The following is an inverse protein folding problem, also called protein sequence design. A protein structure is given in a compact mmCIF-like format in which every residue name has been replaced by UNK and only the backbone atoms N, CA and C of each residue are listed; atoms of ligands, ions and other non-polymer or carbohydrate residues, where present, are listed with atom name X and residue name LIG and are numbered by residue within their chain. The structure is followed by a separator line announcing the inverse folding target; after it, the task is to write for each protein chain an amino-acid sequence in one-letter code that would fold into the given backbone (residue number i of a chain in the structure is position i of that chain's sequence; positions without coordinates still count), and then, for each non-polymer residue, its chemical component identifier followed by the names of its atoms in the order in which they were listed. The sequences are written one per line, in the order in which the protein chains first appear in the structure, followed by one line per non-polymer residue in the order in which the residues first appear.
data_IF_704290937417
#
_entry.id   IF_704290937417
#
_cell.length_a   1.000
_cell.length_b   1.000
_cell.length_c   1.000
_cell.angle_alpha   90.00
_cell.angle_beta   90.00
_cell.angle_gamma   90.00
#
_symmetry.space_group_name_H-M   'P 1'
#
loop_
_entity.id
_entity.type
_entity.pdbx_description
1 polymer ?
#
# COMPACT_ATOMS: atom_id res chain seq x y z
N UNK A 1 34.99 -1.26 -39.13
CA UNK A 1 33.69 -1.69 -39.13
C UNK A 1 33.07 -1.32 -37.56
N UNK A 2 31.97 0.06 -37.93
CA UNK A 2 31.45 0.58 -37.64
C UNK A 2 30.21 -0.41 -37.20
N UNK A 3 29.80 -0.30 -35.60
CA UNK A 3 29.04 -1.58 -35.11
C UNK A 3 27.74 -0.26 -35.61
N UNK A 4 26.97 -0.68 -35.72
CA UNK A 4 25.82 0.63 -36.50
C UNK A 4 25.19 0.17 -34.69
N UNK A 5 24.71 1.23 -34.20
CA UNK A 5 23.72 1.64 -33.20
C UNK A 5 22.60 1.25 -33.37
N UNK A 6 22.01 -0.12 -33.12
CA UNK A 6 20.50 -0.42 -32.80
C UNK A 6 19.65 0.75 -32.31
N UNK A 7 18.89 0.74 -33.04
CA UNK A 7 17.93 2.09 -32.87
C UNK A 7 17.26 1.71 -31.47
N UNK A 8 17.21 2.10 -30.50
CA UNK A 8 16.32 1.73 -29.26
C UNK A 8 15.18 2.02 -29.59
N UNK A 9 14.30 1.39 -29.68
CA UNK A 9 12.71 1.32 -30.18
C UNK A 9 11.99 1.97 -28.98
N UNK A 10 12.01 3.26 -29.14
CA UNK A 10 11.44 4.31 -28.56
C UNK A 10 10.37 3.86 -27.57
N UNK A 11 9.82 4.03 -26.07
CA UNK A 11 8.95 3.83 -25.58
C UNK A 11 7.79 4.40 -26.33
N UNK A 12 6.64 3.44 -26.17
CA UNK A 12 5.07 4.00 -27.23
C UNK A 12 4.29 4.88 -26.85
N UNK A 13 4.78 4.93 -24.88
CA UNK A 13 3.68 6.29 -24.44
C UNK A 13 4.60 7.13 -24.01
N UNK A 14 3.87 8.41 -23.54
CA UNK A 14 4.34 9.31 -22.98
C UNK A 14 4.40 8.98 -21.22
N UNK A 15 4.59 9.41 -20.40
CA UNK A 15 4.64 8.66 -19.30
C UNK A 15 4.35 9.95 -18.28
N UNK A 16 3.03 9.95 -17.41
CA UNK A 16 2.96 11.11 -16.55
C UNK A 16 2.96 10.65 -15.39
N UNK A 17 4.12 10.73 -14.16
CA UNK A 17 4.18 10.14 -12.82
C UNK A 17 3.32 11.48 -11.66
N UNK A 18 2.01 11.35 -11.55
CA UNK A 18 0.57 11.34 -10.53
C UNK A 18 1.47 10.99 -9.08
N UNK A 19 2.11 12.15 -8.59
CA UNK A 19 2.91 11.99 -6.76
C UNK A 19 1.77 12.90 -5.85
N UNK A 20 1.18 12.34 -4.99
CA UNK A 20 0.57 13.12 -3.75
C UNK A 20 0.91 13.84 -3.52
N UNK A 21 0.40 15.02 -3.34
CA UNK A 21 1.23 16.49 -2.42
C UNK A 21 -0.37 16.88 -1.26
N UNK A 22 0.08 16.79 -0.55
CA UNK A 22 -0.65 17.43 0.74
C UNK A 22 -0.58 19.17 0.90
N UNK A 23 -1.49 19.93 0.86
CA UNK A 23 -1.68 21.37 1.10
C UNK A 23 -1.43 21.14 2.39
N UNK A 24 -0.47 21.62 3.08
CA UNK A 24 -0.26 22.27 4.46
C UNK A 24 1.27 23.03 5.22
N UNK A 25 0.89 23.67 6.34
CA UNK A 25 1.91 24.29 6.80
C UNK A 25 2.44 23.36 7.82
N UNK A 26 1.91 22.64 8.20
CA UNK A 26 3.06 21.66 8.88
C UNK A 26 4.29 20.92 8.41
N UNK A 27 5.72 21.68 9.06
CA UNK A 27 6.93 21.17 8.28
C UNK A 27 7.26 19.27 8.48
N UNK A 28 6.66 18.48 8.88
CA UNK A 28 6.47 17.59 9.44
C UNK A 28 6.01 16.31 8.66
N UNK A 29 4.42 17.00 8.48
CA UNK A 29 3.54 16.49 7.64
C UNK A 29 4.26 16.64 5.78
N UNK A 30 4.89 18.18 6.00
CA UNK A 30 5.32 18.39 4.00
C UNK A 30 6.19 17.61 3.76
N UNK A 31 7.26 17.03 4.92
CA UNK A 31 8.40 15.72 4.68
C UNK A 31 8.22 14.66 4.32
N UNK A 32 6.69 14.01 4.80
CA UNK A 32 6.21 12.85 4.07
C UNK A 32 5.91 13.00 2.60
N UNK A 33 6.12 13.84 1.62
CA UNK A 33 5.35 14.18 0.24
C UNK A 33 6.65 14.56 -0.30
N UNK A 34 8.05 14.56 0.08
CA UNK A 34 9.42 14.75 -0.37
C UNK A 34 9.42 13.36 -1.24
N UNK A 35 9.08 13.69 -2.51
CA UNK A 35 9.87 12.90 -3.68
C UNK A 35 11.35 12.80 -4.25
N UNK A 36 11.89 13.38 -3.92
CA UNK A 36 13.71 13.94 -4.23
C UNK A 36 14.15 12.35 -5.03
N UNK A 37 14.01 11.55 -3.86
CA UNK A 37 14.34 10.06 -3.87
C UNK A 37 13.53 9.72 -5.36
N UNK A 38 12.40 9.35 -5.08
CA UNK A 38 11.52 9.00 -6.00
C UNK A 38 11.69 9.66 -7.38
N UNK A 39 12.18 10.41 -7.54
CA UNK A 39 12.00 11.31 -8.94
C UNK A 39 13.62 10.97 -9.73
N UNK A 40 14.68 10.63 -8.32
CA UNK A 40 15.92 9.51 -9.11
C UNK A 40 15.59 8.78 -9.41
N UNK A 41 14.94 8.00 -8.55
CA UNK A 41 14.90 6.74 -9.39
C UNK A 41 13.51 6.69 -10.62
N UNK A 42 12.97 7.47 -10.66
CA UNK A 42 12.41 7.11 -12.02
C UNK A 42 13.00 7.95 -13.18
N UNK A 43 13.76 9.11 -12.80
CA UNK A 43 14.45 9.41 -13.77
C UNK A 43 15.35 8.48 -14.55
N UNK A 44 16.18 7.09 -13.81
CA UNK A 44 16.76 6.21 -13.82
C UNK A 44 15.79 4.96 -14.93
N UNK A 45 15.30 5.22 -14.32
CA UNK A 45 14.02 3.83 -14.77
C UNK A 45 13.73 4.46 -16.12
N UNK A 46 13.05 5.28 -16.55
CA UNK A 46 12.60 6.12 -17.87
C UNK A 46 13.64 6.53 -19.05
N UNK A 47 14.89 6.53 -18.14
CA UNK A 47 16.21 6.74 -19.13
C UNK A 47 16.76 4.94 -19.76
N UNK A 48 16.30 4.45 -19.18
CA UNK A 48 16.29 2.72 -19.55
C UNK A 48 15.77 2.41 -20.07
N UNK A 49 14.13 2.69 -20.51
CA UNK A 49 13.14 2.27 -21.34
C UNK A 49 12.89 3.38 -22.25
N UNK A 50 14.20 4.35 -22.28
CA UNK A 50 14.04 5.31 -23.42
C UNK A 50 12.70 5.94 -23.69
N UNK A 51 12.10 6.30 -22.45
CA UNK A 51 10.27 6.89 -22.11
C UNK A 51 10.86 8.47 -21.86
N UNK A 52 9.54 8.88 -22.89
CA UNK A 52 9.45 10.70 -22.20
C UNK A 52 8.77 10.64 -21.45
N UNK A 53 8.77 11.56 -20.09
CA UNK A 53 7.96 11.12 -18.99
C UNK A 53 7.91 12.28 -18.02
N UNK A 54 6.60 12.93 -17.63
CA UNK A 54 6.62 14.17 -16.94
C UNK A 54 6.27 13.73 -15.01
N UNK A 55 6.82 14.50 -13.88
CA UNK A 55 6.62 14.48 -12.57
C UNK A 55 5.35 15.61 -12.61
N UNK A 56 4.00 14.88 -12.11
CA UNK A 56 3.05 15.92 -11.74
C UNK A 56 2.49 15.69 -10.77
N UNK A 57 3.15 16.68 -9.76
CA UNK A 57 2.44 16.68 -8.08
C UNK A 57 0.71 17.22 -8.57
N UNK A 58 0.12 16.36 -7.26
CA UNK A 58 -1.52 16.41 -7.48
C UNK A 58 -1.78 16.25 -5.99
N UNK A 59 -2.92 17.40 -5.83
CA UNK A 59 -3.61 17.75 -4.76
C UNK A 59 -4.34 17.71 -4.49
N UNK A 60 -5.89 17.59 -3.75
CA UNK A 60 -7.83 17.44 -4.07
C UNK A 60 -7.92 18.65 -4.75
N UNK A 61 -7.08 19.81 -4.55
CA UNK A 61 -7.56 20.71 -5.58
C UNK A 61 -7.10 20.78 -6.85
N UNK A 62 -6.33 20.56 -7.38
CA UNK A 62 -6.02 20.25 -8.62
C UNK A 62 -5.82 19.46 -9.63
N UNK A 63 -6.28 17.91 -9.28
CA UNK A 63 -5.93 16.97 -9.73
C UNK A 63 -6.84 16.68 -11.06
N UNK A 64 -8.12 17.40 -10.94
CA UNK A 64 -9.27 17.42 -12.10
C UNK A 64 -8.06 18.00 -13.02
N UNK A 65 -8.28 19.44 -12.91
CA UNK A 65 -7.66 20.19 -14.12
C UNK A 65 -6.51 19.64 -14.54
N UNK A 66 -5.17 18.91 -13.73
CA UNK A 66 -4.87 18.14 -14.54
C UNK A 66 -4.88 17.07 -15.09
N UNK A 67 -5.99 15.89 -14.61
CA UNK A 67 -6.02 15.08 -15.58
C UNK A 67 -6.49 15.36 -16.76
N UNK A 68 -7.65 16.20 -16.57
CA UNK A 68 -7.67 17.04 -18.16
C UNK A 68 -7.17 17.23 -18.81
N UNK A 69 -6.08 18.33 -18.56
CA UNK A 69 -4.94 18.52 -19.58
C UNK A 69 -4.01 17.40 -19.85
N UNK A 70 -3.75 16.14 -19.05
CA UNK A 70 -3.17 15.08 -19.89
C UNK A 70 -3.82 14.63 -20.97
N UNK A 71 -5.56 14.41 -20.72
CA UNK A 71 -6.15 13.76 -21.83
C UNK A 71 -6.31 14.73 -23.01
N UNK A 72 -5.75 15.96 -22.55
CA UNK A 72 -5.98 16.83 -24.09
C UNK A 72 -4.90 17.40 -24.65
N UNK A 73 -3.74 16.72 -23.97
CA UNK A 73 -2.47 16.50 -24.61
C UNK A 73 -1.90 15.46 -25.52
N UNK A 74 -2.57 14.01 -25.87
CA UNK A 74 -2.57 13.13 -26.75
C UNK A 74 -2.39 13.53 -28.04
N UNK A 75 -1.35 14.25 -28.83
CA UNK A 75 -1.20 14.35 -29.61
C UNK A 75 -0.10 13.57 -30.44
N UNK A 76 1.03 13.19 -30.20
CA UNK A 76 1.69 12.22 -30.78
C UNK A 76 2.01 10.84 -30.32
N UNK A 77 2.03 10.82 -29.18
CA UNK A 77 2.18 9.71 -28.40
C UNK A 77 0.85 9.21 -26.68
N UNK A 78 0.31 8.29 -27.16
CA UNK A 78 -0.58 7.89 -25.66
C UNK A 78 0.12 8.24 -24.39
N UNK A 79 -1.57 8.87 -23.42
CA UNK A 79 -0.72 9.40 -22.23
C UNK A 79 -0.71 7.51 -21.30
N UNK A 80 0.54 7.36 -20.92
CA UNK A 80 -0.24 6.32 -19.97
C UNK A 80 0.33 6.71 -18.52
N UNK A 81 -0.17 7.16 -17.41
CA UNK A 81 -0.45 7.42 -16.18
C UNK A 81 0.19 6.67 -14.99
N UNK A 82 1.51 7.02 -14.60
CA UNK A 82 1.90 6.12 -13.46
C UNK A 82 0.95 6.79 -12.25
N UNK A 83 0.18 6.34 -11.72
CA UNK A 83 -0.46 7.16 -10.56
C UNK A 83 0.03 6.60 -9.00
N UNK A 84 0.27 7.37 -8.33
CA UNK A 84 1.53 7.27 -7.18
C UNK A 84 0.27 7.95 -6.11
N UNK A 85 -1.05 8.26 -6.13
CA UNK A 85 -1.58 8.78 -5.10
C UNK A 85 -2.39 7.62 -4.56
N UNK A 86 -1.91 7.83 -3.25
CA UNK A 86 -2.15 6.60 -2.01
C UNK A 86 -3.17 7.22 -0.68
N UNK A 87 -3.29 8.53 -1.52
CA UNK A 87 -3.87 9.20 0.06
C UNK A 87 -5.62 8.45 0.45
N UNK A 88 -6.00 9.12 1.61
CA UNK A 88 -6.79 8.46 2.17
C UNK A 88 -8.21 9.70 1.80
N UNK A 89 -7.74 10.86 1.27
CA UNK A 89 -8.81 12.38 1.31
C UNK A 89 -9.15 12.31 2.50
N UNK A 90 -9.53 11.52 3.70
CA UNK A 90 -9.72 12.29 5.10
C UNK A 90 -8.96 13.23 5.63
N UNK A 91 -7.98 12.94 5.04
CA UNK A 91 -6.37 13.24 6.09
C UNK A 91 -6.12 14.71 4.41
N UNK A 92 -6.55 15.03 3.86
CA UNK A 92 -6.11 15.84 2.91
C UNK A 92 -5.42 15.23 1.69
N UNK A 93 -5.10 14.29 1.81
CA UNK A 93 -4.03 13.69 0.36
C UNK A 93 -4.85 12.74 -0.65
N UNK A 94 -4.64 13.33 -1.78
CA UNK A 94 -5.56 12.51 -3.14
C UNK A 94 -5.00 11.21 -3.26
N UNK A 95 -6.15 10.17 -3.17
CA UNK A 95 -6.37 9.31 -3.76
C UNK A 95 -7.64 8.43 -4.65
N UNK A 96 -8.33 8.28 -4.29
CA UNK A 96 -9.85 7.70 -5.20
C UNK A 96 -10.14 8.57 -6.26
N UNK A 97 -10.29 10.13 -5.66
CA UNK A 97 -10.98 11.02 -6.62
C UNK A 97 -9.81 11.10 -8.00
N UNK A 98 -8.38 10.76 -7.85
CA UNK A 98 -7.78 10.80 -8.83
C UNK A 98 -7.97 9.58 -9.60
N UNK A 99 -8.44 8.37 -9.42
CA UNK A 99 -8.66 7.12 -10.15
C UNK A 99 -9.94 6.92 -10.94
N UNK A 100 -11.03 8.18 -9.78
CA UNK A 100 -12.10 8.20 -10.62
C UNK A 100 -12.28 9.33 -12.12
N UNK A 101 -11.47 10.08 -12.21
CA UNK A 101 -11.13 11.52 -13.14
C UNK A 101 -10.23 10.68 -13.93
N UNK A 102 -9.36 9.88 -13.73
CA UNK A 102 -8.74 9.15 -14.75
C UNK A 102 -9.34 8.01 -15.91
N UNK A 103 -10.04 7.57 -14.68
CA UNK A 103 -11.41 6.51 -15.71
C UNK A 103 -12.59 7.41 -16.14
N UNK A 104 -12.95 8.20 -15.75
CA UNK A 104 -13.91 9.44 -16.74
C UNK A 104 -13.26 9.76 -17.65
N UNK A 105 -12.02 10.54 -17.73
CA UNK A 105 -10.99 10.54 -19.15
C UNK A 105 -10.59 9.87 -20.03
N UNK A 106 -11.07 8.27 -19.57
CA UNK A 106 -10.60 6.89 -20.45
C UNK A 106 -9.15 6.92 -20.51
N UNK A 107 -8.77 7.57 -19.64
CA UNK A 107 -6.88 7.45 -20.13
C UNK A 107 -5.80 5.95 -19.48
N UNK A 108 -4.61 5.70 -19.65
CA UNK A 108 -4.47 4.43 -19.66
C UNK A 108 -3.48 4.25 -18.28
N UNK A 109 -3.82 3.58 -16.63
CA UNK A 109 -3.12 4.31 -15.62
C UNK A 109 -2.77 3.12 -14.86
N UNK A 110 -2.03 2.87 -13.96
CA UNK A 110 -1.34 2.01 -13.30
C UNK A 110 -1.80 1.97 -12.02
N UNK A 111 -2.02 1.12 -10.84
CA UNK A 111 -2.16 1.00 -9.71
C UNK A 111 -3.73 0.25 -9.58
N UNK A 112 -4.36 0.23 -8.57
CA UNK A 112 -5.60 0.03 -8.38
C UNK A 112 -6.78 0.56 -9.13
N UNK A 113 -8.01 0.08 -9.08
CA UNK A 113 -9.58 0.38 -9.76
C UNK A 113 -9.93 1.09 -8.25
N UNK A 114 -11.00 1.76 -8.47
CA UNK A 114 -11.98 2.38 -7.83
C UNK A 114 -12.25 0.91 -6.56
N UNK A 115 -12.66 0.02 -6.93
CA UNK A 115 -13.09 -1.13 -5.74
C UNK A 115 -11.97 -1.31 -5.11
N UNK A 116 -10.76 -1.86 -5.56
CA UNK A 116 -9.84 -2.16 -4.98
C UNK A 116 -9.04 -1.23 -4.04
N UNK A 117 -9.22 -0.01 -4.22
CA UNK A 117 -8.75 1.17 -3.78
C UNK A 117 -9.42 1.26 -2.30
N UNK A 118 -10.36 1.37 -2.43
CA UNK A 118 -11.77 1.41 -1.55
C UNK A 118 -11.83 0.77 0.18
N UNK A 119 -11.70 -0.83 -1.17
CA UNK A 119 -11.98 -1.33 0.10
C UNK A 119 -10.40 -1.82 0.92
N UNK A 120 -9.34 -1.42 0.37
CA UNK A 120 -7.99 -1.87 1.07
C UNK A 120 -7.50 -0.16 1.55
N UNK A 121 -7.88 0.68 1.24
CA UNK A 121 -7.60 2.40 2.13
C UNK A 121 -8.06 2.00 3.34
N UNK A 122 -9.66 1.82 3.65
CA UNK A 122 -10.13 0.88 5.34
C UNK A 122 -10.20 -0.47 5.51
N UNK A 123 -9.46 -0.37 6.29
CA UNK A 123 -9.70 -1.94 7.51
C UNK A 123 -10.26 -2.35 7.68
N UNK A 124 -11.53 -1.93 7.91
CA UNK A 124 -12.63 -2.22 8.32
C UNK A 124 -13.35 -3.37 6.77
N UNK A 125 -13.52 -2.50 6.38
CA UNK A 125 -14.17 -3.35 4.86
C UNK A 125 -13.40 -4.35 4.75
N UNK A 126 -11.85 -4.18 4.65
CA UNK A 126 -10.93 -4.71 4.07
C UNK A 126 -11.05 -6.45 4.63
N UNK A 127 -10.93 -6.38 6.04
CA UNK A 127 -11.28 -7.13 7.21
C UNK A 127 -12.49 -8.46 7.06
N UNK A 128 -14.01 -7.58 6.83
CA UNK A 128 -15.03 -8.48 6.31
C UNK A 128 -14.76 -8.62 4.94
N UNK A 129 -13.91 -8.54 4.23
CA UNK A 129 -14.06 -8.93 2.99
C UNK A 129 -13.37 -10.11 3.06
N UNK A 130 -11.80 -9.95 3.81
CA UNK A 130 -11.40 -11.33 4.07
C UNK A 130 -11.92 -12.48 4.76
N UNK A 131 -12.87 -12.03 5.83
CA UNK A 131 -13.62 -12.92 6.65
C UNK A 131 -14.51 -13.61 5.42
N UNK A 132 -15.18 -13.07 4.78
CA UNK A 132 -16.27 -13.29 3.17
C UNK A 132 -15.39 -14.63 2.65
N UNK A 133 -14.05 -14.43 2.29
CA UNK A 133 -13.57 -15.19 1.48
C UNK A 133 -12.60 -16.15 2.43
N UNK A 134 -12.72 -16.13 3.50
CA UNK A 134 -11.70 -17.38 4.25
C UNK A 134 -10.45 -16.76 4.49
N UNK A 135 -10.20 -15.87 4.47
CA UNK A 135 -8.21 -15.06 4.12
C UNK A 135 -8.03 -15.47 5.62
N UNK A 136 -7.35 -16.21 5.83
CA UNK A 136 -6.92 -15.89 7.65
C UNK A 136 -6.53 -14.85 7.87
N UNK A 137 -7.14 -13.95 8.74
CA UNK A 137 -6.98 -12.73 9.36
C UNK A 137 -7.12 -12.91 11.04
N UNK A 138 -6.52 -11.96 11.51
CA UNK A 138 -6.52 -12.17 12.97
C UNK A 138 -7.88 -11.97 13.68
N UNK A 139 -9.14 -12.48 14.79
CA UNK A 139 -9.74 -12.17 15.39
C UNK A 139 -10.02 -10.81 15.47
N UNK A 140 -10.94 -9.70 15.26
CA UNK A 140 -10.89 -8.53 15.28
C UNK A 140 -12.56 -8.49 15.28
N UNK A 141 -12.80 -6.68 16.04
CA UNK A 141 -14.37 -6.31 16.36
C UNK A 141 -14.17 -4.86 15.61
N UNK A 142 -15.13 -4.30 15.20
CA UNK A 142 -15.63 -2.68 15.49
C UNK A 142 -15.79 -2.35 16.65
N UNK A 143 -15.10 -1.59 17.25
CA UNK A 143 -15.80 -0.53 18.44
C UNK A 143 -16.47 0.66 18.38
N UNK A 144 -17.30 1.33 18.95
CA UNK A 144 -17.45 2.64 18.92
C UNK A 144 -16.62 3.50 19.50
N UNK A 145 -15.91 4.78 19.13
CA UNK A 145 -15.79 5.80 20.27
C UNK A 145 -15.84 5.55 21.50
N UNK A 146 -16.91 5.32 21.92
CA UNK A 146 -17.42 5.36 22.87
C UNK A 146 -16.52 3.80 24.77
N UNK A 147 -16.55 4.77 25.44
CA UNK A 147 -15.64 3.88 26.53
C UNK A 147 -16.86 2.36 26.95
N UNK A 148 -18.21 2.79 26.75
CA UNK A 148 -18.65 1.38 26.98
C UNK A 148 -19.10 0.56 26.03
N UNK A 149 -18.04 0.93 24.56
CA UNK A 149 -18.49 -0.13 23.68
C UNK A 149 -17.34 -1.50 23.89
N UNK A 150 -16.29 -1.23 24.67
CA UNK A 150 -15.28 -2.02 24.85
C UNK A 150 -15.82 -3.57 25.96
N UNK A 151 -16.83 -3.43 26.56
CA UNK A 151 -17.23 -4.43 27.16
C UNK A 151 -17.42 -5.81 27.02
N UNK A 152 -16.71 -6.62 27.61
CA UNK A 152 -16.53 -8.15 27.32
C UNK A 152 -15.86 -8.21 25.72
N UNK A 153 -14.66 -7.37 25.11
CA UNK A 153 -13.76 -7.41 24.10
C UNK A 153 -12.40 -8.29 24.07
N UNK A 154 -12.06 -8.52 25.65
CA UNK A 154 -10.90 -9.01 25.58
C UNK A 154 -11.15 -10.82 25.64
N UNK A 155 -12.75 -10.96 26.03
CA UNK A 155 -12.96 -12.55 26.09
C UNK A 155 -13.40 -12.78 24.24
N UNK A 156 -13.76 -12.29 23.56
CA UNK A 156 -14.23 -12.59 22.18
C UNK A 156 -13.15 -12.34 21.37
N UNK A 157 -12.26 -11.91 21.49
CA UNK A 157 -11.10 -11.20 20.65
C UNK A 157 -9.58 -11.96 20.80
N UNK A 158 -9.60 -12.12 22.38
CA UNK A 158 -8.31 -12.49 22.94
C UNK A 158 -7.44 -11.46 23.52
N UNK A 159 -6.37 -11.75 23.91
CA UNK A 159 -5.28 -10.70 24.43
C UNK A 159 -3.82 -11.82 24.51
N UNK A 160 -3.05 -10.45 23.99
CA UNK A 160 -2.96 -8.89 23.99
C UNK A 160 -3.86 -8.55 22.45
N UNK A 161 -4.31 -7.02 23.03
CA UNK A 161 -5.47 -6.56 21.69
C UNK A 161 -4.66 -5.65 21.18
N UNK A 162 -4.69 -5.08 19.83
CA UNK A 162 -4.56 -4.21 19.23
C UNK A 162 -5.31 -3.31 18.73
N UNK A 163 -5.49 -2.08 19.27
CA UNK A 163 -6.67 -0.94 18.77
C UNK A 163 -6.26 -0.18 17.88
N UNK A 164 -7.01 0.20 16.83
CA UNK A 164 -6.55 0.47 15.26
C UNK A 164 -7.46 1.63 15.10
N UNK A 165 -6.94 3.03 14.63
CA UNK A 165 -8.18 3.41 13.16
C UNK A 165 -8.50 2.39 12.24
N UNK A 166 -9.58 3.00 11.52
CA UNK A 166 -9.59 2.01 10.00
C UNK A 166 -8.98 2.78 8.83
N UNK A 167 -8.95 3.99 9.33
CA UNK A 167 -7.97 4.65 8.13
C UNK A 167 -6.74 4.61 8.85
N UNK A 168 -5.41 4.35 8.95
CA UNK A 168 -4.00 4.60 9.32
C UNK A 168 -3.07 4.30 8.19
N UNK A 169 -2.85 4.84 7.24
CA UNK A 169 -1.93 4.88 6.36
C UNK A 169 -0.57 5.37 7.01
N UNK A 170 1.00 4.63 6.94
CA UNK A 170 2.02 4.86 7.50
C UNK A 170 1.70 4.86 8.88
N UNK A 171 1.17 3.94 9.35
CA UNK A 171 0.60 3.74 11.16
C UNK A 171 0.30 4.73 12.00
N UNK A 172 -0.56 5.61 11.18
CA UNK A 172 -0.90 7.05 11.63
C UNK A 172 -1.64 6.69 12.94
N UNK A 173 -1.36 6.84 14.08
CA UNK A 173 -2.48 6.99 15.01
C UNK A 173 -2.32 5.05 15.61
N UNK A 174 -1.04 5.09 15.65
CA UNK A 174 -1.19 2.87 16.01
C UNK A 174 0.45 3.49 16.36
N UNK A 175 0.61 3.40 18.05
CA UNK A 175 1.50 3.48 18.63
C UNK A 175 1.96 2.00 19.39
N UNK A 176 3.11 2.23 20.42
CA UNK A 176 3.30 0.64 21.11
C UNK A 176 2.09 0.96 22.57
N UNK A 177 1.48 1.57 22.67
CA UNK A 177 0.21 2.20 23.59
C UNK A 177 -0.92 1.97 23.16
N UNK A 178 -0.63 1.31 21.47
CA UNK A 178 -2.15 0.51 21.23
C UNK A 178 -2.42 -0.85 21.65
N UNK A 179 -1.03 -1.42 21.64
CA UNK A 179 -1.47 -2.77 22.40
C UNK A 179 -1.74 -3.32 23.42
N UNK A 180 -2.60 -3.81 24.40
CA UNK A 180 -3.33 -3.94 25.68
C UNK A 180 -3.84 -5.02 25.76
N UNK A 181 -3.75 -5.43 27.20
CA UNK A 181 -4.32 -6.55 27.84
C UNK A 181 -5.55 -6.47 28.30
N UNK A 182 -6.38 -5.82 28.76
CA UNK A 182 -7.41 -5.53 29.78
C UNK A 182 -8.49 -4.36 28.83
N UNK A 183 -9.66 -4.65 28.96
CA UNK A 183 -10.62 -3.36 28.61
C UNK A 183 -10.27 -2.19 29.34
N UNK A 184 -9.26 -2.19 30.26
CA UNK A 184 -9.16 -0.80 30.75
C UNK A 184 -8.15 0.16 30.54
N UNK A 185 -6.78 -0.61 29.79
CA UNK A 185 -5.79 -0.36 29.09
C UNK A 185 -6.85 -0.27 27.34
N UNK A 186 -7.66 -0.85 27.14
CA UNK A 186 -8.33 -0.40 26.32
C UNK A 186 -9.64 0.94 26.17
N UNK A 187 -9.97 1.17 27.05
CA UNK A 187 -10.62 2.48 27.54
C UNK A 187 -9.63 3.87 27.71
N UNK A 188 -8.88 3.43 28.23
CA UNK A 188 -7.66 4.86 28.35
C UNK A 188 -6.98 5.01 27.13
N UNK A 189 -6.57 3.92 26.02
CA UNK A 189 -6.09 3.86 25.02
C UNK A 189 -7.26 4.95 23.68
N UNK A 190 -8.61 4.42 23.97
CA UNK A 190 -10.17 4.63 23.27
C UNK A 190 -9.65 6.42 23.32
N UNK A 191 -9.91 6.43 24.51
CA UNK A 191 -9.79 8.13 25.37
C UNK A 191 -8.95 8.79 24.58
N UNK A 192 -7.58 8.79 24.40
CA UNK A 192 -6.63 9.21 23.99
C UNK A 192 -6.82 9.58 22.10
N UNK A 193 -7.31 8.48 21.85
CA UNK A 193 -7.63 8.38 20.38
C UNK A 193 -8.43 9.66 20.29
N UNK A 194 -9.46 9.26 20.41
CA UNK A 194 -10.62 10.23 20.15
C UNK A 194 -10.10 11.86 20.34
N UNK A 195 -9.00 12.47 20.74
CA UNK A 195 -8.66 13.95 21.56
C UNK A 195 -7.78 14.11 19.67
N UNK A 196 -7.50 12.83 18.42
CA UNK A 196 -6.96 13.15 17.45
C UNK A 196 -5.06 13.13 17.24
N UNK A 197 -5.07 13.08 16.43
CA UNK A 197 -3.40 13.66 16.18
C UNK A 197 -3.16 14.41 15.12
N UNK A 198 -2.46 15.50 15.46
CA UNK A 198 -1.75 16.17 14.77
C UNK A 198 -3.01 16.66 13.80
N UNK A 199 -4.07 16.99 13.99
CA UNK A 199 -5.26 17.61 13.59
C UNK A 199 -5.76 16.55 12.48
N UNK A 200 -5.15 15.14 12.66
CA UNK A 200 -6.44 14.51 12.19
C UNK A 200 -7.23 13.63 12.81
N UNK A 201 -7.88 13.34 12.70
CA UNK A 201 -9.31 12.60 13.06
C UNK A 201 -9.27 11.40 12.54
N UNK A 202 -8.48 10.51 13.82
CA UNK A 202 -8.06 8.99 13.98
C UNK A 202 -9.33 8.28 14.00
N UNK A 203 -10.27 9.14 14.18
CA UNK A 203 -11.90 7.85 14.34
C UNK A 203 -13.05 8.24 13.01
N UNK A 204 -12.51 9.00 11.90
CA UNK A 204 -13.69 9.54 11.26
C UNK A 204 -14.11 8.59 10.46
N UNK A 205 -13.25 7.37 10.20
CA UNK A 205 -14.01 6.32 9.16
C UNK A 205 -14.29 4.83 10.15
N UNK A 206 -14.26 5.46 11.47
CA UNK A 206 -14.46 4.09 12.49
C UNK A 206 -13.13 3.94 13.28
N UNK A 207 -12.85 2.74 14.36
CA UNK A 207 -12.00 2.30 14.82
C UNK A 207 -12.27 0.46 15.29
N UNK A 208 -11.49 0.03 15.09
CA UNK A 208 -11.51 -1.39 15.64
C UNK A 208 -10.33 -2.28 16.75
N UNK A 209 -10.78 -3.62 16.99
CA UNK A 209 -9.39 -3.82 17.78
C UNK A 209 -9.22 -5.28 17.02
N UNK A 210 -8.26 -5.75 17.08
CA UNK A 210 -7.65 -6.82 16.77
C UNK A 210 -6.62 -7.62 18.02
N UNK A 211 -6.87 -8.97 18.05
CA UNK A 211 -6.30 -9.77 18.69
C UNK A 211 -4.14 -9.42 17.91
N UNK A 212 -3.74 -8.90 18.75
CA UNK A 212 -1.87 -8.93 18.65
C UNK A 212 -1.25 -10.13 18.76
N UNK A 213 -1.20 -10.80 16.97
CA UNK A 213 -0.22 -11.55 16.70
C UNK A 213 1.26 -11.19 17.16
N UNK A 214 1.60 -12.35 18.10
CA UNK A 214 3.15 -12.51 18.55
C UNK A 214 3.94 -12.95 17.49
N UNK A 215 4.97 -12.78 17.24
CA UNK A 215 6.09 -13.37 16.35
C UNK A 215 6.45 -12.73 15.16
N UNK A 216 6.84 -13.76 13.92
CA UNK A 216 7.62 -12.98 12.86
C UNK A 216 6.97 -12.29 11.79
N UNK A 217 7.18 -11.17 11.11
CA UNK A 217 6.16 -10.40 10.33
C UNK A 217 7.02 -10.59 8.89
N UNK A 218 6.13 -10.77 8.00
CA UNK A 218 6.28 -11.06 6.65
C UNK A 218 5.76 -9.84 5.85
N UNK A 219 6.66 -9.47 4.62
CA UNK A 219 5.97 -8.66 3.17
C UNK A 219 6.12 -9.31 1.90
N UNK A 220 5.07 -9.36 1.22
CA UNK A 220 5.10 -9.71 0.48
C UNK A 220 4.37 -8.78 -1.31
N UNK A 221 5.56 -8.57 -2.21
CA UNK A 221 4.66 -7.77 -3.06
C UNK A 221 3.96 -8.88 -4.84
N UNK A 222 3.34 -7.76 -5.03
CA UNK A 222 2.24 -8.76 -6.14
C UNK A 222 2.30 -7.38 -7.10
N UNK A 223 2.36 -7.79 -8.39
CA UNK A 223 2.32 -6.77 -9.84
C UNK A 223 0.94 -7.81 -10.74
N UNK A 224 0.60 -7.03 -11.57
CA UNK A 224 -0.44 -7.71 -12.10
C UNK A 224 -2.08 -7.78 -11.87
N UNK A 225 -2.96 -8.30 -12.18
CA UNK A 225 -4.43 -8.12 -11.86
C UNK A 225 -4.73 -9.86 -11.29
N UNK A 226 -5.65 -9.67 -10.49
CA UNK A 226 -6.11 -10.52 -10.45
C UNK A 226 -7.07 -12.02 -10.95
N UNK A 227 -7.72 -11.05 -12.02
CA UNK A 227 -8.19 -11.45 -13.24
C UNK A 227 -7.67 -12.23 -14.54
N UNK A 228 -6.55 -11.51 -14.16
CA UNK A 228 -5.51 -12.12 -15.27
C UNK A 228 -4.34 -13.07 -14.45
N UNK A 229 -4.18 -13.85 -13.83
CA UNK A 229 -3.79 -15.02 -12.81
C UNK A 229 -2.39 -15.40 -13.62
N UNK A 230 -2.33 -15.78 -15.00
CA UNK A 230 -1.09 -15.83 -15.49
C UNK A 230 -0.22 -14.61 -15.71
N UNK A 231 -0.54 -13.50 -15.23
CA UNK A 231 0.17 -12.54 -15.36
C UNK A 231 0.29 -11.95 -13.77
N UNK A 232 -0.38 -12.32 -13.03
CA UNK A 232 0.34 -12.24 -11.62
C UNK A 232 1.41 -12.84 -11.04
N UNK A 233 2.65 -11.79 -10.64
CA UNK A 233 3.46 -12.13 -10.03
C UNK A 233 3.70 -11.89 -8.59
N UNK A 234 4.15 -12.83 -7.89
CA UNK A 234 4.32 -12.38 -6.63
C UNK A 234 5.71 -12.40 -6.40
N UNK A 235 6.40 -11.70 -5.99
CA UNK A 235 8.11 -12.12 -5.44
C UNK A 235 8.53 -12.86 -4.35
N UNK A 236 9.48 -12.45 -4.01
CA UNK A 236 9.87 -13.24 -2.80
C UNK A 236 10.00 -12.50 -1.62
N UNK A 237 9.08 -12.75 -0.79
CA UNK A 237 9.22 -12.92 0.54
C UNK A 237 9.99 -12.15 1.28
N UNK A 238 10.07 -11.12 2.35
CA UNK A 238 10.99 -11.39 2.83
C UNK A 238 10.36 -11.04 4.23
N UNK A 239 11.04 -11.46 5.45
CA UNK A 239 10.64 -11.22 6.42
C UNK A 239 11.44 -9.61 7.19
N UNK A 240 10.67 -9.34 8.15
CA UNK A 240 11.05 -8.05 8.82
C UNK A 240 11.26 -8.14 9.90
N UNK A 241 12.84 -8.21 10.11
CA UNK A 241 13.67 -8.46 11.38
C UNK A 241 13.56 -7.57 12.08
N UNK A 242 12.55 -7.26 13.65
CA UNK A 242 12.93 -6.23 14.24
C UNK A 242 14.06 -6.61 14.95
N UNK A 243 14.38 -5.62 15.72
CA UNK A 243 16.08 -5.55 16.62
C UNK A 243 15.28 -6.32 18.08
N UNK A 244 16.56 -7.33 18.53
CA UNK A 244 16.34 -8.20 18.94
C UNK A 244 15.87 -7.79 20.54
N UNK A 245 16.51 -6.51 21.11
CA UNK A 245 16.10 -5.70 22.66
C UNK A 245 15.30 -5.19 22.32
N UNK A 246 13.73 -4.88 21.74
CA UNK A 246 12.62 -4.76 21.72
C UNK A 246 12.06 -5.82 22.43
N UNK A 247 11.16 -5.86 23.19
CA UNK A 247 10.05 -6.10 24.05
C UNK A 247 8.78 -7.16 22.74
N UNK A 248 8.16 -8.60 22.66
CA UNK A 248 7.60 -8.71 21.58
C UNK A 248 6.56 -7.89 21.16
N UNK A 249 5.94 -7.53 22.38
CA UNK A 249 4.81 -6.59 22.22
C UNK A 249 5.04 -4.89 21.33
N UNK A 250 6.52 -4.89 21.63
CA UNK A 250 7.10 -3.46 20.44
C UNK A 250 7.24 -4.23 19.11
N UNK A 251 7.41 -5.49 18.80
CA UNK A 251 8.03 -5.59 17.63
C UNK A 251 7.09 -5.48 16.28
N UNK A 252 6.66 -4.02 16.21
CA UNK A 252 6.04 -3.95 14.90
C UNK A 252 5.97 -2.34 14.04
N UNK A 253 5.65 -2.42 13.34
CA UNK A 253 5.64 -0.52 12.84
C UNK A 253 4.60 0.41 13.65
N UNK A 254 5.47 0.61 14.35
CA UNK A 254 4.61 1.97 15.46
C UNK A 254 4.49 3.38 14.07
N UNK A 255 3.98 4.11 14.80
CA UNK A 255 3.98 5.70 13.88
C UNK A 255 5.51 6.32 13.98
N UNK A 256 5.70 6.44 15.29
CA UNK A 256 7.24 7.68 16.33
C UNK A 256 8.31 6.57 15.19
N UNK A 257 8.67 5.24 15.54
CA UNK A 257 9.47 4.89 14.99
C UNK A 257 9.79 4.69 13.15
N UNK A 258 8.89 4.40 12.83
CA UNK A 258 8.46 4.53 10.84
C UNK A 258 8.86 5.82 10.69
N UNK A 259 8.59 6.79 11.29
CA UNK A 259 8.44 8.17 11.07
C UNK A 259 9.83 8.97 11.51
N UNK A 260 10.55 8.09 12.39
CA UNK A 260 11.76 8.46 13.53
C UNK A 260 11.49 10.06 14.15
N UNK A 261 9.78 10.13 14.62
CA UNK A 261 9.49 11.55 15.42
C UNK A 261 9.49 11.13 16.84
N UNK A 262 9.19 10.84 17.18
CA UNK A 262 9.98 10.24 18.68
C UNK A 262 8.94 11.02 19.49
N UNK A 263 7.50 11.10 19.42
CA UNK A 263 6.70 11.66 20.86
C UNK A 263 6.54 10.93 21.74
N UNK A 264 6.05 9.89 22.20
CA UNK A 264 5.61 8.41 22.61
C UNK A 264 6.43 7.25 22.89
N UNK A 265 7.75 7.14 22.25
CA UNK A 265 8.42 6.07 22.11
C UNK A 265 10.13 6.34 22.25
N UNK A 266 10.72 5.70 23.06
CA UNK A 266 12.32 5.81 22.86
C UNK A 266 12.82 5.31 21.55
N UNK A 267 13.77 6.19 21.06
CA UNK A 267 14.75 5.89 19.79
C UNK A 267 15.40 4.69 20.08
N UNK A 268 15.61 4.02 19.03
CA UNK A 268 17.09 2.89 19.21
C UNK A 268 18.22 3.49 19.56
N UNK A 269 18.93 2.60 20.21
CA UNK A 269 20.90 3.21 20.29
C UNK A 269 21.22 3.94 18.96
N UNK A 270 21.84 4.75 19.31
CA UNK A 270 22.70 5.46 18.51
C UNK A 270 23.32 4.34 17.37
N UNK A 271 22.99 4.29 16.08
CA UNK A 271 23.19 3.25 15.06
C UNK A 271 23.09 2.01 15.05
N UNK A 272 21.70 1.93 15.90
CA UNK A 272 21.38 0.74 15.59
C UNK A 272 19.94 1.09 14.95
N UNK A 273 19.89 -0.26 13.52
CA UNK A 273 18.17 0.11 13.19
C UNK A 273 17.15 -0.57 13.71
N UNK A 274 16.01 -0.23 14.03
CA UNK A 274 14.52 -0.42 14.15
C UNK A 274 14.41 -2.23 14.03
N UNK A 275 14.46 -1.86 12.92
CA UNK A 275 14.68 -3.45 12.00
C UNK A 275 15.78 -3.43 10.91
N UNK A 276 15.47 -4.86 10.09
CA UNK A 276 15.72 -4.72 9.10
C UNK A 276 14.96 -5.98 8.26
N UNK A 277 15.57 -6.11 6.83
CA UNK A 277 14.78 -6.91 6.03
C UNK A 277 15.64 -8.21 5.66
N UNK A 278 14.75 -9.39 5.49
CA UNK A 278 16.21 -10.71 5.50
C UNK A 278 14.81 -11.32 4.12
N UNK A 279 15.17 -12.14 3.34
CA UNK A 279 14.39 -13.39 2.75
C UNK A 279 13.85 -14.48 3.70
N UNK A 280 12.19 -14.37 3.10
CA UNK A 280 11.45 -15.08 4.36
C UNK A 280 12.14 -16.33 3.91
N UNK A 281 12.13 -17.27 5.10
CA UNK A 281 12.83 -18.75 5.00
C UNK A 281 11.86 -19.96 4.19
N UNK A 282 13.15 -20.25 3.70
CA UNK A 282 12.51 -21.25 2.12
C UNK A 282 11.14 -22.02 2.38
N UNK A 283 11.23 -22.55 3.52
CA UNK A 283 10.05 -23.56 4.13
C UNK A 283 8.64 -22.81 4.17
N UNK A 284 8.85 -21.30 4.40
CA UNK A 284 7.24 -20.98 4.29
C UNK A 284 7.05 -19.92 2.90
N UNK A 285 7.88 -20.05 2.09
CA UNK A 285 7.44 -18.72 0.82
C UNK A 285 6.24 -18.86 0.19
N UNK A 286 6.43 -20.87 -0.10
CA UNK A 286 4.98 -20.81 -0.66
C UNK A 286 3.87 -20.84 -0.01
N UNK A 287 4.08 -21.02 1.17
CA UNK A 287 2.56 -20.58 2.34
C UNK A 287 2.33 -19.32 1.82
N UNK A 288 3.36 -18.19 2.42
CA UNK A 288 3.60 -16.71 1.97
C UNK A 288 3.20 -16.47 1.13
N UNK A 289 2.87 -16.68 -0.37
CA UNK A 289 2.67 -16.45 -1.82
C UNK A 289 1.65 -16.68 -1.77
N UNK A 290 0.87 -18.08 -1.60
CA UNK A 290 -0.46 -19.00 -1.93
C UNK A 290 -1.17 -17.46 -0.99
N UNK A 291 -1.18 -17.61 0.64
CA UNK A 291 -2.12 -16.47 1.25
C UNK A 291 -2.02 -15.06 0.75
N UNK A 292 -0.93 -15.03 0.00
CA UNK A 292 -1.13 -13.38 -0.48
C UNK A 292 -2.02 -13.13 -1.78
N UNK A 293 -1.79 -14.42 -2.59
CA UNK A 293 -2.30 -14.32 -3.57
C UNK A 293 -4.19 -14.80 -3.16
N UNK A 294 -4.46 -15.16 -2.37
CA UNK A 294 -5.82 -15.38 -1.67
C UNK A 294 -6.53 -14.52 -1.16
N UNK A 295 -5.40 -13.26 -0.56
CA UNK A 295 -5.79 -12.26 0.04
C UNK A 295 -5.91 -11.45 -1.35
N UNK A 296 -5.48 -11.17 -2.00
CA UNK A 296 -5.25 -10.44 -3.03
C UNK A 296 -6.03 -10.64 -4.02
N UNK A 297 -6.42 -11.98 -4.27
CA UNK A 297 -8.34 -12.30 -5.26
C UNK A 297 -8.90 -11.91 -4.40
N UNK A 298 -9.34 -11.67 -3.23
CA UNK A 298 -10.32 -11.39 -2.37
C UNK A 298 -10.89 -9.81 -2.14
N UNK A 299 -9.61 -9.06 -2.35
CA UNK A 299 -9.96 -7.49 -2.53
C UNK A 299 -10.36 -7.39 -4.00
N UNK A 300 -10.27 -8.30 -4.68
CA UNK A 300 -10.17 -8.16 -6.41
C UNK A 300 -8.75 -7.13 -7.06
N UNK A 301 -7.82 -7.80 -6.24
CA UNK A 301 -6.70 -6.33 -6.52
C UNK A 301 -6.46 -6.63 -8.15
N UNK A 302 -5.79 -5.27 -8.14
CA UNK A 302 -5.37 -4.36 -9.88
C UNK A 302 -4.02 -3.64 -10.05
N UNK A 303 -3.64 -4.13 -10.62
CA UNK A 303 -2.09 -3.54 -10.53
C UNK A 303 -1.20 -4.06 -9.95
N UNK A 304 -1.19 -3.56 -8.32
CA UNK A 304 0.07 -3.80 -7.78
C UNK A 304 -0.07 -3.90 -6.74
N UNK A 305 0.04 -4.50 -5.18
CA UNK A 305 0.26 -4.34 -4.24
C UNK A 305 1.21 -4.85 -2.85
N UNK A 306 1.11 -4.44 -1.89
CA UNK A 306 2.10 -5.13 -0.62
C UNK A 306 0.85 -5.85 0.35
N UNK A 307 1.25 -7.34 0.46
CA UNK A 307 0.23 -7.83 1.50
C UNK A 307 1.38 -7.86 2.41
N UNK A 308 1.27 -7.64 4.32
CA UNK A 308 1.53 -7.65 5.14
C UNK A 308 1.29 -8.66 5.96
N UNK A 309 2.26 -9.83 6.50
CA UNK A 309 1.54 -10.82 6.59
C UNK A 309 2.33 -11.48 8.52
N UNK A 310 1.74 -11.77 9.57
CA UNK A 310 2.06 -11.87 10.78
C UNK A 310 2.23 -13.52 10.88
N UNK A 311 3.46 -14.07 11.63
CA UNK A 311 3.20 -15.59 12.16
C UNK A 311 2.99 -16.02 13.41
N UNK A 312 2.23 -16.62 13.37
CA UNK A 312 1.86 -16.93 15.15
C UNK A 312 2.96 -17.38 16.06
N UNK A 313 3.62 -16.94 16.46
CA UNK A 313 4.94 -17.74 17.50
C UNK A 313 4.44 -18.98 18.09
N UNK A 314 3.17 -19.44 18.88
CA UNK A 314 3.05 -20.61 19.37
C UNK A 314 2.35 -21.48 18.51
N UNK A 315 1.78 -20.92 17.37
CA UNK A 315 1.05 -21.94 16.50
C UNK A 315 1.36 -22.29 15.56
N UNK A 316 2.30 -21.22 14.71
CA UNK A 316 3.02 -20.90 13.02
C UNK A 316 2.17 -20.71 12.37
N UNK A 317 1.13 -20.52 12.88
CA UNK A 317 -0.24 -20.16 11.83
C UNK A 317 0.14 -18.91 11.23
N UNK A 318 0.17 -18.28 9.43
CA UNK A 318 0.12 -17.28 8.96
C UNK A 318 -1.62 -16.26 9.24
N UNK A 319 -1.41 -15.11 9.40
CA UNK A 319 -2.62 -14.19 9.46
C UNK A 319 -1.84 -12.70 8.51
N UNK A 320 -2.98 -12.69 7.25
CA UNK A 320 -2.83 -11.17 6.85
C UNK A 320 -2.97 -10.08 7.30
N UNK A 321 -2.21 -9.26 7.90
CA UNK A 321 -2.62 -7.80 8.35
C UNK A 321 -3.44 -6.90 7.70
N UNK A 322 -2.65 -6.59 6.49
CA UNK A 322 -3.32 -5.93 5.59
C UNK A 322 -2.69 -6.01 3.80
N UNK A 323 -3.78 -5.42 3.07
CA UNK A 323 -3.57 -5.32 1.46
C UNK A 323 -3.22 -3.72 1.31
N UNK A 324 -1.98 -3.36 1.32
CA UNK A 324 -1.99 -1.98 0.76
C UNK A 324 -1.70 -1.51 -0.87
N UNK A 325 -3.27 -1.36 -1.64
CA UNK A 325 -2.93 -0.76 -3.14
C UNK A 325 -2.11 0.49 -3.27
N UNK A 326 -1.24 0.38 -4.30
CA UNK A 326 -0.35 1.66 -4.45
C UNK A 326 0.57 2.14 -3.47
N UNK A 327 1.24 0.88 -2.67
CA UNK A 327 2.16 1.28 -1.56
C UNK A 327 3.11 1.58 -2.48
N UNK A 328 3.51 2.44 -1.43
CA UNK A 328 4.96 3.27 -2.31
C UNK A 328 5.86 2.24 -2.80
N UNK A 329 6.46 3.14 -4.00
CA UNK A 329 7.46 1.84 -4.67
C UNK A 329 8.54 2.54 -4.73
N UNK A 330 10.09 2.27 -4.04
CA UNK A 330 11.55 2.76 -4.26
C UNK A 330 12.15 1.33 -4.40
N UNK A 331 13.59 1.75 -5.06
CA UNK A 331 14.53 0.61 -5.11
C UNK A 331 15.29 0.78 -3.83
N UNK A 332 15.52 1.66 -2.90
CA UNK A 332 16.08 1.91 -1.85
C UNK A 332 15.45 0.43 -0.75
N UNK A 333 16.34 -0.62 0.00
CA UNK A 333 16.05 -0.91 0.55
C UNK A 333 15.79 -0.80 1.91
N UNK A 334 15.89 0.25 2.62
CA UNK A 334 15.67 1.14 3.91
C UNK A 334 14.60 2.07 3.77
N UNK A 335 14.64 1.96 2.54
CA UNK A 335 13.17 3.25 2.56
C UNK A 335 11.94 2.61 2.34
N UNK A 336 11.79 1.23 1.49
CA UNK A 336 10.56 0.54 1.05
C UNK A 336 10.86 -1.35 1.34
N UNK A 337 9.64 -1.73 2.07
CA UNK A 337 9.70 -2.99 1.76
C UNK A 337 9.92 -3.55 0.54
N UNK A 338 9.66 -3.01 -0.80
CA UNK A 338 10.09 -2.90 -2.18
C UNK A 338 11.13 -3.31 -2.49
N UNK A 339 12.13 -2.63 -2.24
CA UNK A 339 13.45 -1.88 -2.63
C UNK A 339 14.07 -3.62 -1.74
N UNK A 340 13.75 -3.61 -0.71
CA UNK A 340 14.02 -5.22 0.05
C UNK A 340 13.71 -6.60 -0.97
N UNK A 341 12.17 -6.71 -0.90
CA UNK A 341 11.39 -7.38 -2.24
C UNK A 341 12.40 -8.06 -3.60
N UNK A 342 12.45 -6.32 -3.84
CA UNK A 342 12.98 -6.49 -5.56
C UNK A 342 14.68 -7.62 -5.51
N UNK A 343 15.31 -7.17 -4.47
CA UNK A 343 16.85 -7.71 -4.07
C UNK A 343 17.07 -8.85 -3.72
N UNK A 344 15.81 -9.48 -2.62
CA UNK A 344 15.56 -10.31 -2.87
C UNK A 344 15.13 -11.35 -3.92
N UNK A 345 14.53 -10.69 -4.81
CA UNK A 345 14.10 -11.26 -6.02
C UNK A 345 15.26 -11.47 -7.04
N UNK A 346 16.03 -10.84 -6.72
CA UNK A 346 17.14 -10.34 -7.82
C UNK A 346 16.38 -10.00 -9.24
N UNK A 347 15.50 -8.87 -9.25
CA UNK A 347 14.69 -7.85 -10.08
C UNK A 347 15.06 -6.86 -10.13
N UNK A 348 15.58 -5.98 -10.94
CA UNK A 348 15.66 -4.30 -10.62
C UNK A 348 14.46 -3.82 -10.79
N UNK A 349 14.49 -2.33 -9.65
CA UNK A 349 13.75 -1.51 -10.11
C UNK A 349 12.77 -1.06 -11.40
N UNK A 350 13.79 -0.96 -12.65
CA UNK A 350 13.25 -0.97 -13.92
C UNK A 350 12.24 -2.16 -14.07
N UNK A 351 12.73 -3.42 -14.14
CA UNK A 351 11.39 -4.39 -14.11
C UNK A 351 10.72 -4.72 -13.26
N UNK A 352 10.11 -3.88 -12.18
CA UNK A 352 9.19 -4.03 -11.76
C UNK A 352 8.09 -3.05 -12.04
N UNK A 353 8.55 -1.70 -12.15
CA UNK A 353 7.72 -0.49 -12.87
C UNK A 353 7.78 -0.92 -14.45
N UNK A 354 8.43 -1.39 -15.27
CA UNK A 354 7.70 -2.45 -16.37
C UNK A 354 6.95 -3.19 -16.23
N UNK A 355 7.01 -3.57 -15.56
CA UNK A 355 5.39 -4.59 -15.03
C UNK A 355 4.43 -4.17 -14.94
N UNK A 356 4.49 -3.14 -14.19
CA UNK A 356 3.09 -2.66 -13.76
C UNK A 356 2.67 -1.55 -14.98
N UNK A 357 4.12 -0.76 -15.87
CA UNK A 357 3.20 0.07 -16.84
C UNK A 357 2.64 -0.95 -17.66
N UNK A 358 3.16 -2.33 -18.26
CA UNK A 358 2.44 -3.20 -18.88
C UNK A 358 1.09 -4.11 -18.70
N UNK A 359 0.98 -4.21 -16.82
CA UNK A 359 -0.51 -4.44 -16.24
C UNK A 359 -1.51 -3.19 -16.89
N UNK A 360 -1.22 -2.18 -16.89
CA UNK A 360 -2.08 -1.39 -16.93
C UNK A 360 -2.35 -0.73 -18.58
N UNK A 361 -1.61 -1.04 -19.47
CA UNK A 361 -1.71 -1.32 -20.87
C UNK A 361 -2.52 -2.61 -21.23
N UNK A 362 -2.60 -3.91 -20.35
CA UNK A 362 -3.13 -4.85 -20.68
C UNK A 362 -4.61 -5.00 -20.16
N UNK A 363 -5.21 -4.29 -19.21
CA UNK A 363 -6.48 -3.75 -18.61
C UNK A 363 -6.55 -3.42 -19.63
N UNK A 364 -6.26 -2.27 -20.29
CA UNK A 364 -7.07 -1.02 -21.24
C UNK A 364 -7.44 -1.55 -22.30
N UNK A 365 -6.31 -2.66 -22.93
CA UNK A 365 -7.03 -3.18 -24.09
C UNK A 365 -8.07 -3.86 -23.69
N UNK A 366 -7.81 -5.23 -22.96
CA UNK A 366 -9.00 -5.98 -22.37
C UNK A 366 -10.29 -5.14 -22.00
N UNK A 367 -10.73 -4.08 -21.49
CA UNK A 367 -11.92 -3.23 -21.57
C UNK A 367 -12.06 -3.02 -22.81
N UNK A 368 -11.36 -2.43 -23.79
CA UNK A 368 -11.23 -1.89 -24.80
C UNK A 368 -12.12 -3.53 -26.09
N UNK A 369 -12.27 -4.47 -25.99
CA UNK A 369 -12.03 -6.01 -26.58
C UNK A 369 -13.33 -6.29 -26.22
N UNK A 370 -13.99 -5.81 -24.79
CA UNK A 370 -15.28 -5.91 -24.33
C UNK A 370 -16.38 -4.92 -24.77
N UNK A 371 -15.79 -3.85 -24.98
CA UNK A 371 -17.01 -2.76 -24.94
C UNK A 371 -17.00 -3.32 -27.20
N UNK A 372 -15.77 -3.55 -27.72
CA UNK A 372 -16.62 -3.73 -29.19
C UNK A 372 -17.27 -4.71 -29.26
N UNK A 373 -16.85 -6.19 -28.32
CA UNK A 373 -17.79 -7.25 -28.51
C UNK A 373 -19.50 -6.65 -27.83
N UNK A 374 -19.54 -6.29 -26.76
CA UNK A 374 -20.86 -5.45 -26.68
C UNK A 374 -21.98 -4.91 -27.56
N UNK A 375 -20.66 -3.77 -28.25
CA UNK A 375 -21.30 -2.90 -29.49
C UNK A 375 -21.85 -3.52 -30.75
N UNK A 376 -21.16 -5.00 -31.14
CA UNK A 376 -21.23 -5.66 -32.62
C UNK A 376 -22.43 -6.70 -32.02
N UNK A 377 -22.97 -6.80 -30.74
CA UNK A 377 -24.00 -7.93 -30.34
C UNK A 377 -25.32 -7.06 -30.51
N UNK A 378 -25.09 -5.85 -30.25
CA UNK A 378 -26.48 -4.65 -29.86
C UNK A 378 -27.17 -4.04 -31.26
N UNK A 379 -25.92 -4.41 -32.07
CA UNK A 379 -26.62 -4.55 -33.84
C UNK A 379 -27.03 -5.28 -34.61
N UNK A 380 -26.86 -6.56 -33.96
CA UNK A 380 -27.31 -7.78 -34.79
C UNK A 380 -28.68 -8.28 -33.74
#
# INVERSE_FOLDING_TARGET
MSKAKTKQEQFPYRIWVLAPQLETNDPNLAYYYDFTQSIQEYTKVFAELGAEWKWQPVTLTNFAAIVSGIAESQDEKPALVLNLCDGDEINGAPGVSVIDALEEAGLTYTGADRYFYTVTTSKIPMKKVFDKAGVSNAAWRVISGKPGSVRGICQRVGTPLIIKPAVSGGSMGVSVRNVVNSEEELKTRLKELNTGYRGWNLLADGIFVEQFITGPEYTTFITGSYDDPRNCKVYTPVERKFHRSLPEKERFLSFDRLWEIYEDETPMPSNENFYEYAPAPSKYQKALKALSLEAYAAVKGKGYTRIDIRQDASTGKFYVLEANAQCGLSEDENYTSIGAILKASGISFTEAVTAILQDAVRRKEARLSVSKRKKSKAVL
#
